data_IF_788036072664
#
_entry.id   IF_788036072664
#
_cell.length_a   1.000
_cell.length_b   1.000
_cell.length_c   1.000
_cell.angle_alpha   90.00
_cell.angle_beta   90.00
_cell.angle_gamma   90.00
#
_symmetry.space_group_name_H-M   'P 1'
#
loop_
_entity.id
_entity.type
_entity.pdbx_description
1 polymer ?
#
# COMPACT_ATOMS: atom_id res chain seq x y z
N UNK A 1 7.57 -45.95 -5.33
CA UNK A 1 8.50 -44.48 -5.32
C UNK A 1 8.34 -43.68 -5.44
N UNK A 2 7.80 -43.57 -6.74
CA UNK A 2 7.03 -43.05 -7.42
C UNK A 2 6.15 -41.34 -6.42
N UNK A 3 5.64 -41.66 -5.41
CA UNK A 3 4.84 -40.81 -5.09
C UNK A 3 5.51 -40.37 -3.53
N UNK A 4 6.66 -41.01 -3.62
CA UNK A 4 7.61 -39.76 -2.65
C UNK A 4 8.31 -39.29 -3.16
N UNK A 5 9.43 -39.20 -4.54
CA UNK A 5 9.16 -38.19 -5.12
C UNK A 5 8.33 -36.87 -5.11
N UNK A 6 7.22 -37.43 -5.92
CA UNK A 6 6.21 -36.47 -5.68
C UNK A 6 5.61 -35.21 -4.70
N UNK A 7 6.07 -36.03 -3.68
CA UNK A 7 5.73 -35.43 -2.43
C UNK A 7 6.68 -34.66 -2.20
N UNK A 8 8.37 -34.99 -2.23
CA UNK A 8 8.88 -34.17 -2.11
C UNK A 8 9.15 -32.84 -2.93
N UNK A 9 8.91 -32.90 -4.41
CA UNK A 9 8.31 -31.90 -5.34
C UNK A 9 7.26 -30.94 -5.22
N UNK A 10 6.20 -31.54 -4.28
CA UNK A 10 5.10 -30.48 -3.57
C UNK A 10 5.78 -29.72 -2.53
N UNK A 11 6.57 -30.12 -1.75
CA UNK A 11 7.19 -30.01 -0.33
C UNK A 11 8.07 -28.68 -0.87
N UNK A 12 8.81 -28.87 -1.70
CA UNK A 12 9.79 -27.83 -2.72
C UNK A 12 8.77 -26.37 -2.94
N UNK A 13 8.00 -27.07 -3.90
CA UNK A 13 6.64 -26.21 -4.69
C UNK A 13 5.99 -25.38 -3.47
N UNK A 14 5.92 -25.80 -2.58
CA UNK A 14 5.05 -24.99 -1.44
C UNK A 14 6.18 -23.78 -1.12
N UNK A 15 7.42 -24.46 -0.41
CA UNK A 15 8.51 -23.41 0.34
C UNK A 15 8.76 -22.41 -0.62
N UNK A 16 8.88 -22.52 -2.50
CA UNK A 16 8.80 -21.42 -3.32
C UNK A 16 7.79 -20.78 -3.66
N UNK A 17 6.80 -21.14 -3.54
CA UNK A 17 5.61 -20.67 -3.67
C UNK A 17 5.26 -19.24 -2.59
N UNK A 18 5.68 -20.14 -1.33
CA UNK A 18 5.49 -19.08 0.22
C UNK A 18 6.41 -17.99 -0.05
N UNK A 19 7.35 -18.13 -0.30
CA UNK A 19 8.56 -16.64 -0.71
C UNK A 19 8.65 -16.08 -2.03
N UNK A 20 7.57 -16.21 -3.15
CA UNK A 20 7.45 -15.65 -3.88
C UNK A 20 6.30 -14.97 -3.55
N UNK A 21 4.74 -15.16 -2.51
CA UNK A 21 4.20 -15.12 -2.59
C UNK A 21 4.14 -13.60 -1.97
N UNK A 22 4.95 -13.90 -0.37
CA UNK A 22 5.85 -13.06 0.21
C UNK A 22 6.40 -11.69 -0.12
N UNK A 23 7.55 -12.17 -1.44
CA UNK A 23 8.21 -10.70 -1.77
C UNK A 23 6.42 -10.24 -2.94
N UNK A 24 5.69 -10.83 -3.57
CA UNK A 24 4.58 -10.15 -4.23
C UNK A 24 4.10 -9.27 -3.60
N UNK A 25 3.14 -9.66 -1.84
CA UNK A 25 2.65 -9.10 -0.92
C UNK A 25 3.45 -7.73 -0.79
N UNK A 26 4.66 -7.83 -0.38
CA UNK A 26 5.75 -6.42 -0.31
C UNK A 26 5.98 -5.47 -0.93
N UNK A 27 6.01 -6.03 -2.44
CA UNK A 27 5.99 -4.98 -3.76
C UNK A 27 4.17 -4.17 -3.41
N UNK A 28 3.38 -5.28 -3.50
CA UNK A 28 2.32 -4.66 -3.43
C UNK A 28 2.24 -3.57 -2.92
N UNK A 29 2.28 -3.56 -1.06
CA UNK A 29 1.74 -2.76 -0.44
C UNK A 29 3.23 -1.46 -0.61
N UNK A 30 4.14 -1.92 -1.38
CA UNK A 30 5.41 -0.14 -1.28
C UNK A 30 4.46 0.31 -2.64
N UNK A 31 4.17 -0.43 -3.85
CA UNK A 31 3.11 0.15 -4.62
C UNK A 31 2.25 0.77 -4.77
N UNK A 32 0.95 0.56 -3.69
CA UNK A 32 -0.19 0.66 -3.52
C UNK A 32 -0.10 1.81 -3.09
N UNK A 33 1.43 2.62 -1.52
CA UNK A 33 1.09 3.75 -1.29
C UNK A 33 1.28 5.12 -2.26
N UNK A 34 2.12 4.51 -3.63
CA UNK A 34 1.95 5.61 -4.46
C UNK A 34 1.40 6.35 -5.13
N UNK A 35 0.51 4.89 -5.72
CA UNK A 35 -1.27 5.00 -6.10
C UNK A 35 -1.88 5.52 -5.28
N UNK A 36 -2.06 5.23 -4.39
CA UNK A 36 -2.86 6.16 -2.98
C UNK A 36 -2.66 7.17 -2.94
N UNK A 37 -1.49 8.03 -2.78
CA UNK A 37 -1.27 9.11 -3.41
C UNK A 37 -1.35 10.28 -4.31
N UNK A 38 -1.16 9.44 -5.53
CA UNK A 38 -1.65 10.17 -6.92
C UNK A 38 -3.22 10.06 -6.85
N UNK A 39 -4.03 8.96 -6.17
CA UNK A 39 -5.27 8.81 -6.39
C UNK A 39 -5.89 10.13 -5.31
N UNK A 40 -5.62 10.60 -4.58
CA UNK A 40 -5.60 11.36 -3.07
C UNK A 40 -5.59 13.09 -4.33
N UNK A 41 -4.18 13.53 -4.86
CA UNK A 41 -4.06 14.38 -5.67
C UNK A 41 -4.84 14.54 -6.73
N UNK A 42 -5.10 13.43 -7.68
CA UNK A 42 -6.51 13.49 -8.94
C UNK A 42 -7.79 13.73 -8.45
N UNK A 43 -8.15 13.41 -7.37
CA UNK A 43 -9.68 13.97 -6.58
C UNK A 43 -9.27 15.24 -6.23
N UNK A 44 -8.01 16.28 -5.68
CA UNK A 44 -8.41 17.62 -5.86
C UNK A 44 -8.49 18.25 -7.02
N UNK A 45 -7.76 17.12 -8.16
CA UNK A 45 -7.95 17.78 -9.83
C UNK A 45 -9.66 18.44 -10.55
N UNK A 46 -10.80 17.08 -9.78
CA UNK A 46 -11.73 17.27 -10.22
C UNK A 46 -12.53 17.87 -9.47
N UNK A 47 -12.17 18.50 -7.96
CA UNK A 47 -13.39 19.06 -7.60
C UNK A 47 -13.49 20.40 -7.94
N UNK A 48 -13.89 21.50 -7.93
CA UNK A 48 -14.23 23.14 -8.32
C UNK A 48 -13.43 23.44 -7.36
N UNK A 49 -12.71 24.80 -7.41
CA UNK A 49 -11.29 25.41 -7.27
C UNK A 49 -11.68 26.28 -5.55
N UNK A 50 -13.00 26.40 -5.49
CA UNK A 50 -13.53 26.89 -4.02
C UNK A 50 -13.95 26.24 -3.34
N UNK A 51 -14.53 24.37 -3.32
CA UNK A 51 -14.41 23.60 -2.29
C UNK A 51 -12.40 23.03 -1.96
N UNK A 52 -11.93 23.35 -3.11
CA UNK A 52 -10.62 22.26 -3.11
C UNK A 52 -10.28 22.85 -2.20
N UNK A 53 -10.53 24.43 -1.92
CA UNK A 53 -9.62 25.98 -1.16
C UNK A 53 -9.99 25.13 0.44
N UNK A 54 -11.05 25.14 0.58
CA UNK A 54 -12.41 24.65 1.33
C UNK A 54 -11.49 23.11 2.47
N UNK A 55 -11.38 22.27 1.89
CA UNK A 55 -10.43 21.07 1.89
C UNK A 55 -9.24 20.88 2.47
N UNK A 56 -8.37 21.64 1.77
CA UNK A 56 -7.03 22.20 1.86
C UNK A 56 -6.63 22.45 3.30
N UNK A 57 -7.94 23.51 3.67
CA UNK A 57 -7.16 23.96 5.03
C UNK A 57 -7.30 22.91 5.89
N UNK A 58 -8.78 22.20 6.30
CA UNK A 58 -9.02 21.10 7.06
C UNK A 58 -7.74 20.00 6.97
N UNK A 59 -7.27 19.52 5.96
CA UNK A 59 -6.36 18.47 5.85
C UNK A 59 -4.60 19.70 6.14
N UNK A 60 -4.27 20.75 6.04
CA UNK A 60 -3.33 21.30 6.37
C UNK A 60 -3.28 21.03 8.18
N UNK A 61 -4.64 21.56 9.14
CA UNK A 61 -4.91 21.90 10.58
C UNK A 61 -4.49 20.51 10.91
N UNK A 62 -5.25 19.10 10.25
CA UNK A 62 -5.09 18.05 10.61
C UNK A 62 -3.49 17.32 10.17
N UNK A 63 -3.06 17.93 9.48
CA UNK A 63 -1.18 17.55 9.37
C UNK A 63 -0.69 18.11 10.43
N UNK A 64 -0.92 19.82 10.84
CA UNK A 64 -0.18 20.52 11.76
C UNK A 64 -0.39 19.83 13.01
N UNK A 65 -1.83 19.39 13.75
CA UNK A 65 -2.09 18.85 14.68
C UNK A 65 -1.49 17.57 14.76
N UNK A 66 -1.36 16.92 13.98
CA UNK A 66 -0.68 15.46 14.13
C UNK A 66 0.89 15.26 14.19
N UNK A 67 1.60 16.42 13.76
CA UNK A 67 2.69 16.15 13.52
C UNK A 67 3.05 17.16 15.14
N UNK A 68 2.15 18.13 15.39
CA UNK A 68 2.48 18.64 16.99
C UNK A 68 2.12 17.09 18.09
N UNK A 69 1.07 16.76 17.73
CA UNK A 69 1.00 15.68 18.59
C UNK A 69 1.92 14.13 18.57
N UNK A 70 2.89 14.44 17.35
CA UNK A 70 3.62 13.16 17.36
C UNK A 70 5.24 13.87 17.86
N UNK A 71 4.80 14.93 17.87
CA UNK A 71 6.57 15.76 18.46
C UNK A 71 7.06 15.29 19.97
N UNK A 72 6.95 13.68 20.30
CA UNK A 72 7.29 13.28 21.20
C UNK A 72 8.18 12.30 20.33
#
# INVERSE_FOLDING_TARGET
>A
MFKFFDSIVEVIALVINFVINAFKMLILLITQIPKALAYLTAVFGYLPAFLSTFIVIFIAIAVIVTLINKGE
#
